data_IF_367365568998
#
_entry.id   IF_367365568998
#
_cell.length_a   1.000
_cell.length_b   1.000
_cell.length_c   1.000
_cell.angle_alpha   90.00
_cell.angle_beta   90.00
_cell.angle_gamma   90.00
#
_symmetry.space_group_name_H-M   'P 1'
#
loop_
_entity.id
_entity.type
_entity.pdbx_description
1 polymer ?
#
# COMPACT_ATOMS: atom_id res chain seq x y z
N UNK A 1 -6.87 -10.49 7.19
CA UNK A 1 -7.41 -9.56 8.42
C UNK A 1 -9.10 -9.00 8.13
N UNK A 2 -9.98 -8.63 9.34
CA UNK A 2 -11.10 -7.60 9.15
C UNK A 2 -10.96 -6.02 8.47
N UNK A 3 -11.24 -5.98 7.44
CA UNK A 3 -11.79 -4.49 7.02
C UNK A 3 -11.89 -3.50 8.01
N UNK A 4 -11.48 -2.40 8.12
CA UNK A 4 -11.86 -1.19 8.54
C UNK A 4 -13.49 -0.92 8.44
N UNK A 5 -14.28 0.00 9.17
CA UNK A 5 -14.83 0.06 8.96
C UNK A 5 -15.22 1.37 8.46
N UNK A 6 -16.29 1.48 7.51
CA UNK A 6 -16.32 3.15 6.80
C UNK A 6 -17.33 3.90 7.32
N UNK A 7 -16.91 5.15 7.67
CA UNK A 7 -17.72 6.07 8.48
C UNK A 7 -18.72 6.75 7.27
N UNK A 8 -18.07 6.90 6.03
CA UNK A 8 -18.39 7.85 5.04
C UNK A 8 -17.80 6.96 3.83
N UNK A 9 -18.61 7.24 2.89
CA UNK A 9 -18.16 6.76 0.94
C UNK A 9 -18.92 8.08 0.17
N UNK A 10 -18.35 9.07 0.03
CA UNK A 10 -18.86 10.14 -0.94
C UNK A 10 -18.22 10.17 -2.06
N UNK A 11 -19.08 10.41 -3.27
CA UNK A 11 -18.46 10.51 -4.76
C UNK A 11 -18.73 12.02 -5.32
N UNK A 12 -17.60 12.70 -5.37
CA UNK A 12 -17.18 13.80 -5.51
C UNK A 12 -18.19 14.36 -6.87
N UNK A 13 -18.82 15.68 -6.75
CA UNK A 13 -19.71 16.05 -7.94
C UNK A 13 -18.09 16.53 -9.03
N UNK A 14 -17.23 17.17 -8.88
CA UNK A 14 -15.86 17.55 -9.96
C UNK A 14 -14.74 16.59 -9.41
N UNK A 15 -14.07 16.44 -10.34
CA UNK A 15 -13.01 15.71 -10.47
C UNK A 15 -11.57 16.14 -10.02
N UNK A 16 -11.35 16.08 -8.96
CA UNK A 16 -9.71 16.10 -8.20
C UNK A 16 -8.87 16.15 -9.39
N UNK A 17 -8.04 17.35 -8.92
CA UNK A 17 -6.55 17.47 -9.70
C UNK A 17 -5.94 16.24 -9.82
N UNK A 18 -5.48 15.53 -8.71
CA UNK A 18 -4.51 14.10 -8.43
C UNK A 18 -5.70 13.46 -9.59
N UNK A 19 -6.76 12.83 -9.18
CA UNK A 19 -8.04 12.36 -10.32
C UNK A 19 -7.51 12.75 -11.96
N UNK A 20 -7.79 13.77 -11.88
CA UNK A 20 -8.09 14.57 -13.76
C UNK A 20 -6.80 14.28 -14.03
N UNK A 21 -5.39 14.34 -13.54
CA UNK A 21 -3.84 13.97 -14.44
C UNK A 21 -4.02 12.51 -14.89
N UNK A 22 -4.93 11.69 -14.47
CA UNK A 22 -4.77 10.28 -15.21
C UNK A 22 -6.16 10.15 -16.19
N UNK A 23 -6.81 11.05 -16.10
CA UNK A 23 -8.03 11.12 -17.52
C UNK A 23 -8.09 12.15 -18.25
N UNK A 24 -6.75 12.00 -18.92
CA UNK A 24 -6.69 13.50 -20.57
C UNK A 24 -6.54 12.66 -21.42
N UNK A 25 -6.97 13.21 -22.46
CA UNK A 25 -7.39 12.82 -24.06
C UNK A 25 -6.92 12.17 -24.55
N UNK A 26 -5.44 12.08 -24.29
CA UNK A 26 -4.29 11.60 -24.99
C UNK A 26 -3.25 10.53 -23.95
N UNK A 27 -2.93 9.48 -24.20
CA UNK A 27 -2.11 8.78 -23.02
C UNK A 27 -2.86 8.96 -21.98
N UNK A 28 -3.93 8.89 -21.32
CA UNK A 28 -4.50 8.83 -20.04
C UNK A 28 -5.02 7.17 -20.16
N UNK A 29 -4.49 6.51 -18.94
CA UNK A 29 -4.58 5.64 -17.96
C UNK A 29 -6.40 5.22 -18.54
N UNK A 30 -6.99 5.88 -17.92
CA UNK A 30 -8.46 5.89 -17.62
C UNK A 30 -9.16 6.91 -19.09
N UNK A 31 -9.23 6.15 -20.40
CA UNK A 31 -9.99 7.13 -21.23
C UNK A 31 -11.61 7.07 -21.51
N UNK A 32 -12.02 6.27 -20.58
CA UNK A 32 -13.55 6.15 -20.81
C UNK A 32 -14.02 6.96 -19.35
N UNK A 33 -13.46 7.81 -19.31
CA UNK A 33 -13.96 8.31 -17.92
C UNK A 33 -13.53 7.87 -16.44
N UNK A 34 -13.34 8.43 -15.68
CA UNK A 34 -13.24 8.55 -13.84
C UNK A 34 -14.60 9.29 -13.03
N UNK A 35 -14.26 8.42 -11.85
CA UNK A 35 -15.36 9.42 -10.93
C UNK A 35 -13.91 9.39 -9.98
N UNK A 36 -14.52 10.17 -8.96
CA UNK A 36 -13.66 10.58 -7.85
C UNK A 36 -14.64 10.08 -6.26
N UNK A 37 -13.73 9.52 -5.45
CA UNK A 37 -14.69 9.20 -4.31
C UNK A 37 -13.88 9.35 -3.39
N UNK A 38 -14.33 9.83 -2.48
CA UNK A 38 -13.39 9.89 -0.55
C UNK A 38 -14.33 8.94 -0.26
N UNK A 39 -13.40 8.36 0.82
CA UNK A 39 -13.72 7.04 1.95
C UNK A 39 -13.05 7.13 3.26
N UNK A 40 -13.67 7.64 3.63
CA UNK A 40 -13.26 7.50 5.39
C UNK A 40 -13.38 6.68 6.03
N UNK A 41 -12.27 5.92 6.78
CA UNK A 41 -12.62 4.98 7.97
C UNK A 41 -12.96 5.49 9.12
N UNK A 42 -13.78 4.37 10.21
CA UNK A 42 -13.47 4.60 11.41
C UNK A 42 -12.01 5.09 12.16
N UNK A 43 -11.04 4.46 11.51
CA UNK A 43 -9.82 4.22 12.38
C UNK A 43 -8.48 5.57 12.14
N UNK A 44 -9.35 6.24 11.22
CA UNK A 44 -8.81 7.88 11.02
C UNK A 44 -9.70 8.96 10.43
N UNK A 45 -9.45 10.39 10.79
CA UNK A 45 -10.43 11.15 10.59
C UNK A 45 -10.58 11.62 8.80
N UNK A 46 -9.46 11.39 8.43
CA UNK A 46 -8.95 12.03 7.36
C UNK A 46 -9.99 10.74 6.26
N UNK A 47 -10.40 11.46 4.54
CA UNK A 47 -10.82 10.53 3.68
C UNK A 47 -9.85 10.34 3.02
N UNK A 48 -9.72 8.81 2.06
CA UNK A 48 -8.68 8.53 0.85
C UNK A 48 -9.61 9.23 -0.18
N UNK A 49 -8.92 9.74 -1.02
CA UNK A 49 -9.15 9.54 -2.34
C UNK A 49 -8.94 8.62 -3.69
N UNK A 50 -10.29 7.71 -3.96
CA UNK A 50 -10.41 6.91 -4.62
C UNK A 50 -10.70 7.41 -6.05
N UNK A 51 -9.62 7.16 -7.38
CA UNK A 51 -9.91 7.85 -8.69
C UNK A 51 -10.34 6.61 -9.63
N UNK A 52 -11.71 6.23 -9.29
CA UNK A 52 -12.09 4.64 -10.16
C UNK A 52 -12.57 5.17 -12.03
N UNK A 53 -11.62 4.81 -12.39
CA UNK A 53 -12.34 4.95 -13.84
C UNK A 53 -13.36 4.02 -14.05
N UNK A 54 -14.11 4.40 -15.37
CA UNK A 54 -15.32 3.82 -15.56
C UNK A 54 -15.55 2.50 -16.51
N UNK A 55 -14.05 1.75 -16.68
CA UNK A 55 -13.88 0.45 -16.79
C UNK A 55 -12.96 -0.33 -15.99
N UNK A 56 -13.15 -0.05 -14.50
CA UNK A 56 -12.70 -0.43 -13.72
C UNK A 56 -13.12 -1.97 -13.49
N UNK A 57 -12.50 -3.11 -12.88
CA UNK A 57 -12.92 -4.60 -13.21
C UNK A 57 -13.41 -4.52 -12.01
N UNK A 58 -12.80 -3.20 -10.68
CA UNK A 58 -13.03 -3.67 -8.81
C UNK A 58 -14.18 -2.72 -8.96
N UNK A 59 -15.26 -3.10 -8.68
CA UNK A 59 -16.15 -2.22 -7.49
C UNK A 59 -16.18 -1.24 -6.83
N UNK A 60 -16.72 -0.70 -6.18
CA UNK A 60 -16.49 0.58 -5.42
C UNK A 60 -16.54 -0.20 -4.01
N UNK A 61 -17.41 -1.52 -3.76
CA UNK A 61 -17.79 -2.27 -2.29
C UNK A 61 -16.08 -2.88 -2.18
N UNK A 62 -15.67 -3.63 -3.11
CA UNK A 62 -13.84 -4.27 -3.53
C UNK A 62 -13.27 -3.24 -3.30
N UNK A 63 -13.44 -2.31 -3.58
CA UNK A 63 -12.06 -1.11 -3.74
C UNK A 63 -12.12 -0.57 -2.29
N UNK A 64 -13.32 -0.30 -1.32
CA UNK A 64 -13.77 -0.51 0.08
C UNK A 64 -12.88 -0.72 1.06
N UNK A 65 -13.58 -2.57 0.56
CA UNK A 65 -12.85 -3.94 1.25
C UNK A 65 -11.55 -3.75 1.29
N UNK A 66 -10.96 -3.54 0.11
CA UNK A 66 -9.55 -4.58 -0.13
C UNK A 66 -8.66 -2.82 0.61
N UNK A 67 -9.46 -1.75 0.24
CA UNK A 67 -8.40 -0.06 1.25
C UNK A 67 -8.79 -0.61 2.86
N UNK A 68 -9.98 -0.71 2.93
CA UNK A 68 -10.29 -1.23 4.20
C UNK A 68 -9.19 -2.22 5.49
N UNK A 69 -8.82 -3.55 4.40
CA UNK A 69 -7.93 -4.42 5.18
C UNK A 69 -6.44 -4.37 5.22
N UNK A 70 -5.93 -2.88 4.38
CA UNK A 70 -4.63 -2.16 4.32
C UNK A 70 -4.67 -1.65 5.92
N UNK A 71 -3.77 -1.58 6.72
CA UNK A 71 -3.56 -1.53 8.18
C UNK A 71 -3.27 -0.06 8.16
N UNK A 72 -4.83 1.01 8.78
CA UNK A 72 -3.95 2.46 9.14
C UNK A 72 -2.54 3.04 8.72
N UNK A 73 -1.73 2.54 9.97
CA UNK A 73 -0.28 2.53 10.47
C UNK A 73 0.04 2.31 8.95
N UNK A 74 -0.05 2.03 8.11
CA UNK A 74 0.97 1.45 6.70
C UNK A 74 0.32 2.60 5.48
N UNK A 75 -1.68 2.54 5.62
CA UNK A 75 -2.54 3.05 4.56
C UNK A 75 -2.49 4.46 5.00
N UNK A 76 -1.78 5.49 5.93
CA UNK A 76 -1.73 6.77 6.23
C UNK A 76 -0.68 7.00 5.36
N UNK A 77 0.31 6.46 4.50
CA UNK A 77 1.12 6.82 3.21
C UNK A 77 0.75 6.51 2.12
N UNK A 78 -0.80 5.80 1.73
CA UNK A 78 -1.29 6.02 0.72
C UNK A 78 -1.94 7.32 0.06
N UNK A 79 -1.66 8.03 -0.43
CA UNK A 79 -1.79 9.78 -0.95
C UNK A 79 -3.32 9.24 -2.02
N UNK A 80 -3.33 9.20 -3.56
CA UNK A 80 -4.36 8.81 -4.27
C UNK A 80 -4.68 7.43 -4.80
N UNK A 81 -5.67 6.61 -4.85
CA UNK A 81 -5.85 5.23 -5.04
C UNK A 81 -6.64 5.35 -6.80
N UNK A 82 -6.07 5.09 -7.32
CA UNK A 82 -6.42 5.19 -9.12
C UNK A 82 -6.60 3.38 -9.57
N UNK A 83 -7.84 3.57 -9.23
CA UNK A 83 -8.78 2.05 -10.05
C UNK A 83 -8.98 1.59 -11.32
N UNK A 84 -8.42 1.45 -12.22
CA UNK A 84 -8.21 0.98 -13.52
C UNK A 84 -8.52 -0.49 -13.88
N UNK A 85 -9.37 -0.09 -15.67
CA UNK A 85 -9.93 -1.70 -16.01
C UNK A 85 -8.58 -2.18 -17.10
N UNK A 86 -8.55 -3.47 -16.89
CA UNK A 86 -7.25 -4.23 -17.50
C UNK A 86 -7.93 -5.62 -17.59
N UNK A 87 -7.52 -6.55 -18.39
CA UNK A 87 -7.39 -8.10 -18.75
C UNK A 87 -6.51 -8.71 -17.73
N UNK A 88 -5.36 -7.88 -17.40
CA UNK A 88 -4.47 -8.80 -16.19
C UNK A 88 -4.41 -7.65 -15.36
N UNK A 89 -3.96 -8.61 -13.90
CA UNK A 89 -3.87 -8.08 -12.51
C UNK A 89 -2.35 -7.33 -12.50
N UNK A 90 -2.16 -6.19 -12.52
CA UNK A 90 -0.66 -5.16 -11.80
C UNK A 90 -0.98 -4.30 -11.12
N UNK A 91 -0.13 -3.45 -10.80
CA UNK A 91 -0.22 -2.30 -9.99
C UNK A 91 1.62 -1.88 -9.92
N UNK A 92 1.20 -0.21 -9.59
CA UNK A 92 2.55 0.05 -9.62
C UNK A 92 2.46 1.57 -8.69
N UNK A 93 3.46 1.94 -8.09
CA UNK A 93 3.09 3.20 -6.88
C UNK A 93 4.13 4.19 -7.46
N UNK A 94 3.39 5.27 -7.11
CA UNK A 94 4.48 6.55 -7.82
C UNK A 94 5.60 7.14 -6.83
N UNK A 95 6.49 8.03 -6.68
CA UNK A 95 7.09 8.65 -5.39
C UNK A 95 5.90 9.44 -4.49
N UNK A 96 5.12 9.91 -5.14
CA UNK A 96 4.14 10.67 -4.21
C UNK A 96 3.29 9.93 -3.44
N UNK A 97 3.35 8.64 -3.26
CA UNK A 97 2.32 7.70 -3.12
C UNK A 97 1.14 7.13 -3.45
N UNK A 98 0.98 7.87 -4.56
CA UNK A 98 -0.19 7.32 -5.78
C UNK A 98 0.06 6.18 -5.93
N UNK A 99 -0.87 5.45 -5.98
CA UNK A 99 -1.00 3.54 -5.97
C UNK A 99 -2.09 3.48 -7.61
N UNK A 100 -1.72 2.72 -8.37
CA UNK A 100 -2.57 2.62 -9.46
C UNK A 100 -2.49 1.03 -9.43
N UNK A 101 -3.53 0.65 -9.41
CA UNK A 101 -4.10 -1.08 -9.46
C UNK A 101 -4.74 -0.84 -10.45
N UNK A 102 -4.80 -2.07 -11.39
CA UNK A 102 -5.27 -2.29 -12.65
C UNK A 102 -6.07 -3.49 -12.71
N UNK A 103 -7.18 -4.45 -13.19
CA UNK A 103 -7.99 -4.94 -12.95
C UNK A 103 -8.37 -5.70 -11.57
N UNK A 104 -8.57 -6.84 -10.87
CA UNK A 104 -9.23 -6.79 -9.80
C UNK A 104 -8.06 -7.54 -8.79
N UNK A 105 -7.27 -7.03 -8.54
CA UNK A 105 -6.28 -6.84 -7.65
C UNK A 105 -6.46 -7.05 -6.62
N UNK A 106 -5.19 -8.71 -5.93
CA UNK A 106 -6.27 -8.71 -4.61
C UNK A 106 -5.04 -8.33 -3.79
N UNK A 107 -5.12 -8.31 -2.13
CA UNK A 107 -5.06 -7.94 -1.34
C UNK A 107 -3.84 -7.59 -0.83
N UNK A 108 -2.34 -8.64 -1.39
CA UNK A 108 -1.12 -8.43 -1.35
C UNK A 108 -0.55 -7.87 -2.18
N UNK A 109 -0.96 -7.60 -3.24
CA UNK A 109 -0.85 -6.07 -4.34
C UNK A 109 -1.21 -4.96 -4.09
N UNK A 110 -2.25 -4.76 -3.09
CA UNK A 110 -2.62 -3.59 -2.26
C UNK A 110 -1.29 -3.19 -1.30
N UNK A 111 -1.27 -4.59 -0.51
CA UNK A 111 0.15 -4.30 0.73
C UNK A 111 1.38 -3.94 0.26
N UNK A 112 1.15 -4.55 -0.90
CA UNK A 112 2.88 -4.39 -1.74
C UNK A 112 2.99 -3.23 -2.67
N UNK A 113 1.86 -2.64 -2.61
CA UNK A 113 2.13 -1.14 -3.38
C UNK A 113 1.58 0.14 -2.11
N UNK A 114 1.23 0.01 -1.35
CA UNK A 114 1.11 0.36 0.27
C UNK A 114 3.00 0.50 0.89
N UNK A 115 3.27 -0.47 0.87
CA UNK A 115 4.88 -0.88 0.95
C UNK A 115 5.79 0.31 0.19
N UNK A 116 5.52 0.29 -0.93
CA UNK A 116 6.17 1.49 -1.90
C UNK A 116 5.54 2.73 -1.69
N UNK A 117 4.30 2.79 -1.50
CA UNK A 117 3.93 4.37 -0.79
C UNK A 117 4.68 4.79 0.52
N UNK A 118 5.15 3.87 1.60
CA UNK A 118 5.59 4.03 2.59
C UNK A 118 7.21 4.17 2.61
N UNK A 119 7.77 3.60 1.27
CA UNK A 119 9.61 3.38 1.06
C UNK A 119 9.69 5.00 0.02
N UNK A 120 8.58 5.52 -0.52
CA UNK A 120 8.63 6.41 -1.12
C UNK A 120 8.21 8.28 0.28
N UNK A 121 7.31 7.87 0.29
CA UNK A 121 6.25 8.87 0.74
C UNK A 121 6.77 9.15 2.23
N UNK A 122 6.89 8.52 3.01
CA UNK A 122 7.91 8.37 4.41
C UNK A 122 8.89 9.81 4.49
N UNK A 123 9.63 9.88 3.40
CA UNK A 123 10.77 11.15 3.28
C UNK A 123 11.95 10.06 3.86
N UNK A 124 12.02 8.61 3.46
CA UNK A 124 13.15 7.83 4.20
C UNK A 124 13.21 6.56 3.11
N UNK A 125 14.12 6.84 1.94
CA UNK A 125 14.60 5.72 0.99
C UNK A 125 15.13 4.42 2.04
N UNK A 126 14.05 3.74 2.46
CA UNK A 126 13.88 2.62 3.62
C UNK A 126 14.73 1.00 2.45
N UNK A 127 14.31 0.67 1.71
CA UNK A 127 14.60 0.14 0.23
C UNK A 127 16.15 0.51 -0.09
N UNK A 128 16.35 1.46 0.02
CA UNK A 128 18.07 1.97 -0.43
C UNK A 128 18.41 2.03 1.09
N UNK A 129 18.62 1.90 1.60
CA UNK A 129 19.29 2.29 3.40
C UNK A 129 20.29 0.95 2.96
N UNK A 130 21.58 1.03 3.27
CA UNK A 130 22.68 0.67 3.68
C UNK A 130 22.09 -1.02 4.53
N UNK A 131 21.61 -0.80 5.52
CA UNK A 131 20.89 -1.08 6.55
C UNK A 131 20.24 -2.54 5.86
N UNK A 132 18.91 -2.10 4.68
CA UNK A 132 18.10 -2.94 4.30
C UNK A 132 19.44 -3.70 2.76
N UNK A 133 20.38 -3.48 2.30
CA UNK A 133 21.08 -4.26 1.45
C UNK A 133 21.82 -4.79 1.94
N UNK A 134 22.08 -5.11 3.18
CA UNK A 134 22.79 -5.70 4.05
C UNK A 134 22.40 -6.53 4.56
N UNK A 135 20.86 -6.45 5.07
CA UNK A 135 20.06 -7.80 5.61
C UNK A 135 19.89 -8.78 4.11
N UNK A 136 19.75 -7.84 2.82
CA UNK A 136 19.60 -8.97 1.66
C UNK A 136 21.09 -10.02 1.76
N UNK A 137 21.77 -9.01 1.32
CA UNK A 137 23.07 -10.17 1.02
C UNK A 137 23.35 -11.11 2.27
N UNK A 138 23.02 -10.94 3.61
CA UNK A 138 23.32 -11.89 4.87
C UNK A 138 22.22 -12.71 4.82
N UNK A 139 21.33 -12.87 3.68
CA UNK A 139 19.96 -13.76 3.67
C UNK A 139 19.87 -15.15 3.03
N UNK A 140 19.84 -16.09 2.43
CA UNK A 140 20.53 -17.28 1.54
C UNK A 140 19.06 -17.28 0.48
N UNK A 141 17.58 -16.45 0.74
CA UNK A 141 16.40 -16.55 -0.07
C UNK A 141 15.70 -15.15 0.01
N UNK A 142 14.98 -15.15 -0.94
CA UNK A 142 13.85 -14.60 -0.79
C UNK A 142 12.43 -14.52 -0.77
N UNK A 143 11.54 -13.28 -0.67
CA UNK A 143 10.25 -14.45 0.34
C UNK A 143 9.83 -14.74 -1.65
N UNK A 144 10.01 -14.45 -2.27
CA UNK A 144 9.19 -14.93 -4.32
C UNK A 144 9.97 -14.56 -5.43
N UNK A 145 10.18 -15.48 -6.93
CA UNK A 145 10.94 -14.68 -7.54
C UNK A 145 10.83 -13.10 -8.16
N UNK A 146 9.59 -12.58 -7.70
CA UNK A 146 9.64 -11.19 -7.89
C UNK A 146 10.39 -9.93 -6.73
N UNK A 147 10.85 -10.73 -5.03
CA UNK A 147 11.72 -10.13 -4.63
C UNK A 147 12.97 -9.97 -5.53
N UNK A 148 13.07 -10.76 -6.07
CA UNK A 148 15.20 -10.80 -6.27
C UNK A 148 15.16 -9.71 -7.64
N UNK A 149 13.93 -8.91 -8.11
CA UNK A 149 13.92 -8.30 -9.51
C UNK A 149 14.75 -7.55 -8.67
N UNK A 150 14.39 -6.56 -7.45
CA UNK A 150 15.56 -5.46 -6.77
C UNK A 150 15.27 -5.08 -5.71
N UNK A 151 16.03 -4.29 -4.82
CA UNK A 151 16.06 -4.10 -3.12
C UNK A 151 14.78 -3.59 -3.20
N UNK A 152 13.56 -3.02 -3.73
CA UNK A 152 12.53 -2.07 -3.57
C UNK A 152 11.39 -3.10 -3.37
N UNK A 153 11.46 -3.83 -4.29
CA UNK A 153 10.12 -4.81 -4.48
C UNK A 153 10.70 -6.17 -3.20
N UNK A 154 11.89 -6.52 -3.14
CA UNK A 154 11.77 -6.70 -2.33
C UNK A 154 11.64 -6.63 -0.79
N UNK A 155 11.64 -4.99 -0.53
CA UNK A 155 11.20 -4.52 0.61
C UNK A 155 10.08 -4.62 0.83
N UNK A 156 9.17 -4.58 -0.21
CA UNK A 156 7.72 -4.44 -0.59
C UNK A 156 7.17 -6.07 -0.63
N UNK A 157 7.56 -7.11 -1.03
CA UNK A 157 7.43 -8.35 -0.43
C UNK A 157 7.55 -8.24 0.67
N UNK A 158 8.69 -8.79 1.42
CA UNK A 158 8.94 -8.86 2.74
C UNK A 158 8.16 -7.95 3.75
N UNK A 159 7.14 -7.18 3.25
CA UNK A 159 6.50 -5.77 3.85
C UNK A 159 5.24 -6.80 4.12
N UNK A 160 4.80 -7.39 2.55
CA UNK A 160 3.35 -7.85 2.67
C UNK A 160 3.30 -9.28 3.70
N UNK A 161 4.80 -10.30 3.52
CA UNK A 161 5.02 -11.35 4.55
C UNK A 161 5.25 -11.27 6.43
N UNK A 162 5.48 -9.64 6.39
CA UNK A 162 5.82 -8.89 7.87
C UNK A 162 3.86 -8.54 8.63
N UNK A 163 3.26 -7.86 7.34
CA UNK A 163 1.69 -8.20 7.57
C UNK A 163 1.19 -8.88 7.60
N UNK A 164 1.42 -9.79 7.16
CA UNK A 164 0.98 -11.62 7.16
C UNK A 164 0.95 -11.94 8.71
N UNK A 165 2.12 -12.04 8.60
CA UNK A 165 2.91 -12.64 10.44
C UNK A 165 2.13 -12.04 11.46
N UNK A 166 2.35 -10.57 11.47
CA UNK A 166 1.68 -9.97 12.65
C UNK A 166 -0.24 -10.00 12.62
N UNK A 167 -0.73 -9.91 11.38
CA UNK A 167 -1.64 -10.15 11.58
C UNK A 167 -2.44 -11.70 12.00
N UNK A 168 -1.41 -12.78 12.09
CA UNK A 168 -1.68 -14.48 12.22
C UNK A 168 -0.70 -14.71 13.80
N UNK A 169 -0.38 -13.23 14.34
CA UNK A 169 0.35 -13.85 15.77
C UNK A 169 1.41 -13.99 15.65
N UNK A 170 2.32 -14.06 14.69
CA UNK A 170 3.43 -14.63 14.65
C UNK A 170 4.18 -14.89 13.39
N UNK A 171 2.74 -16.16 12.58
CA UNK A 171 2.46 -17.32 11.39
C UNK A 171 2.99 -17.20 10.71
N UNK A 172 3.78 -17.46 10.00
CA UNK A 172 3.78 -17.24 8.23
C UNK A 172 3.19 -17.84 7.59
N UNK A 173 2.75 -17.79 6.47
CA UNK A 173 2.14 -18.61 5.33
C UNK A 173 2.35 -19.96 5.37
N UNK A 174 1.81 -20.96 4.95
CA UNK A 174 2.26 -21.89 4.87
C UNK A 174 3.01 -22.64 4.18
N UNK A 175 3.93 -22.74 4.00
CA UNK A 175 5.32 -23.61 3.09
C UNK A 175 6.22 -22.41 3.45
N UNK A 176 6.41 -21.63 4.32
CA UNK A 176 7.49 -20.87 4.64
C UNK A 176 7.98 -20.69 5.75
N UNK A 177 9.49 -20.75 5.33
CA UNK A 177 10.18 -20.88 6.56
C UNK A 177 11.02 -20.06 6.74
N UNK A 178 11.27 -18.80 7.65
CA UNK A 178 11.67 -17.53 8.10
C UNK A 178 13.35 -17.66 8.17
N UNK A 179 13.92 -18.54 8.54
CA UNK A 179 14.77 -19.48 8.78
C UNK A 179 16.18 -18.73 7.80
N UNK A 180 15.94 -18.33 6.32
CA UNK A 180 16.99 -17.96 5.72
C UNK A 180 16.90 -16.78 4.92
N UNK A 181 15.39 -16.16 5.53
CA UNK A 181 15.32 -14.63 5.23
C UNK A 181 15.43 -13.80 6.87
N UNK A 182 15.99 -14.01 7.52
CA UNK A 182 15.81 -13.91 9.03
C UNK A 182 16.30 -12.52 9.51
N UNK A 183 16.83 -12.18 8.24
CA UNK A 183 17.79 -10.49 8.45
C UNK A 183 17.30 -9.97 7.94
N UNK A 184 16.57 -9.80 7.24
CA UNK A 184 15.44 -8.89 6.07
C UNK A 184 13.95 -8.94 7.23
N UNK A 185 13.88 -9.66 7.96
CA UNK A 185 12.55 -9.90 8.85
C UNK A 185 13.38 -9.22 10.14
N UNK A 186 14.59 -9.29 11.05
CA UNK A 186 14.33 -8.53 11.64
C UNK A 186 15.16 -7.05 11.12
N UNK A 187 15.16 -6.85 10.38
CA UNK A 187 15.45 -4.99 9.97
C UNK A 187 13.58 -5.02 9.83
N UNK A 188 12.76 -5.74 9.66
CA UNK A 188 11.35 -5.09 9.34
C UNK A 188 11.31 -5.22 10.73
N UNK A 189 11.01 -6.13 11.93
CA UNK A 189 10.95 -5.79 13.26
C UNK A 189 11.63 -4.04 13.83
N UNK A 190 12.11 -4.03 13.26
CA UNK A 190 13.70 -2.95 13.95
C UNK A 190 12.67 -1.51 13.48
N UNK A 191 12.10 -1.67 12.07
CA UNK A 191 11.03 -0.68 12.02
C UNK A 191 10.03 -0.07 12.92
N UNK A 192 9.81 1.17 12.80
CA UNK A 192 8.67 1.79 13.40
C UNK A 192 7.10 1.29 13.14
N UNK A 193 7.23 1.46 11.35
CA UNK A 193 5.97 0.80 11.04
C UNK A 193 5.49 -0.78 10.98
N UNK A 194 6.21 -1.26 11.65
CA UNK A 194 5.74 -3.15 12.13
C UNK A 194 5.76 -3.28 13.53
N UNK A 195 5.27 -2.00 14.50
CA UNK A 195 4.41 -1.89 15.91
C UNK A 195 3.24 -2.62 15.36
N UNK A 196 3.23 -3.36 15.86
CA UNK A 196 1.56 -3.87 16.26
C UNK A 196 0.47 -3.24 16.26
N UNK A 197 0.68 -2.32 17.79
CA UNK A 197 -0.22 -1.33 18.17
C UNK A 197 -0.36 -0.35 17.19
N UNK A 198 0.21 0.21 16.90
CA UNK A 198 0.29 1.37 15.80
C UNK A 198 0.28 1.13 14.41
N UNK A 199 0.79 -0.01 13.83
CA UNK A 199 0.14 -0.22 12.65
C UNK A 199 -1.69 -1.03 12.62
N UNK A 200 -1.92 -1.38 13.49
CA UNK A 200 -3.24 -1.58 13.73
C UNK A 200 -3.96 -0.69 14.39
N UNK A 201 -3.35 0.14 14.87
CA UNK A 201 -4.07 1.49 15.69
C UNK A 201 -5.55 1.77 15.07
N UNK A 202 -5.80 2.85 15.91
CA UNK A 202 -6.94 3.78 15.31
C UNK A 202 -6.24 5.17 15.21
N UNK A 203 -5.47 5.23 14.17
CA UNK A 203 -5.22 6.48 13.83
C UNK A 203 -4.01 6.77 13.20
N UNK A 204 -3.75 8.05 12.30
CA UNK A 204 -3.27 7.79 11.05
C UNK A 204 -2.16 8.90 12.17
N UNK A 205 -2.17 9.31 13.22
CA UNK A 205 -1.25 10.01 13.76
C UNK A 205 -0.15 9.30 13.66
N UNK A 206 1.43 10.26 13.09
CA UNK A 206 2.98 9.84 13.50
C UNK A 206 3.49 10.06 14.69
N UNK A 207 3.85 9.13 16.22
CA UNK A 207 4.41 9.60 16.99
C UNK A 207 5.64 9.45 16.26
N UNK A 208 6.14 10.74 17.01
CA UNK A 208 7.32 11.53 16.61
C UNK A 208 7.15 12.48 14.78
N UNK A 209 7.80 13.49 15.03
CA UNK A 209 7.93 14.50 14.28
C UNK A 209 8.84 13.76 12.87
N UNK A 210 8.11 13.94 12.10
CA UNK A 210 8.40 13.40 10.51
C UNK A 210 7.47 14.90 9.45
N UNK A 211 8.88 15.25 8.97
CA UNK A 211 8.22 16.84 7.71
C UNK A 211 7.76 16.34 6.66
N UNK A 212 6.92 15.16 6.59
CA UNK A 212 7.30 14.30 5.12
C UNK A 212 5.55 13.74 4.76
N UNK A 213 5.16 13.69 5.52
CA UNK A 213 4.04 12.64 5.48
C UNK A 213 2.72 13.72 5.87
N UNK A 214 2.16 14.58 4.97
CA UNK A 214 1.19 15.15 5.07
C UNK A 214 0.09 14.50 5.10
N UNK A 215 -1.04 14.31 6.22
CA UNK A 215 -2.02 14.45 5.96
C UNK A 215 -2.61 15.94 6.35
N UNK A 216 -3.41 16.74 5.48
CA UNK A 216 -3.73 17.40 4.81
C UNK A 216 -4.87 16.99 3.91
#
# INVERSE_FOLDING_TARGET
MPASTTTSVTTLEVLPENCGAYNVPSGSECAEGMTATNVTFDDCGDPWTVCRCSNANMTMDTVVDRLGRVPVGLRRYVATIVVLGDTSTHAYTLTNGDIHLFGDSAIETWLHESMHSFDFASGISVSNSSQWLESIGNDSCAPDDYSLTNAVEDFAQVGVMKFYSLAHYGELPSGWEPGCMRNQLAYMDALPLFNRTTLFGNTCSIPGGFSGARCV
#
